data_IF_851264354516
#
_entry.id   IF_851264354516
#
_cell.length_a   1.000
_cell.length_b   1.000
_cell.length_c   1.000
_cell.angle_alpha   90.00
_cell.angle_beta   90.00
_cell.angle_gamma   90.00
#
_symmetry.space_group_name_H-M   'P 1'
#
loop_
_entity.id
_entity.type
_entity.pdbx_description
1 polymer ?
#
# COMPACT_ATOMS: atom_id res chain seq x y z
N UNK A 1 -1.97 -19.56 -28.89
CA UNK A 1 -2.22 -20.79 -27.83
C UNK A 1 -3.06 -21.42 -28.60
N UNK A 2 -2.76 -22.97 -28.10
CA UNK A 2 -3.47 -24.34 -28.98
C UNK A 2 -4.93 -23.92 -28.03
N UNK A 3 -6.21 -24.35 -28.42
CA UNK A 3 -7.39 -24.26 -27.54
C UNK A 3 -7.57 -24.92 -26.28
N UNK A 4 -8.32 -24.19 -24.95
CA UNK A 4 -8.31 -24.20 -23.54
C UNK A 4 -6.54 -23.77 -22.75
N UNK A 5 -5.77 -23.87 -23.58
CA UNK A 5 -4.56 -23.42 -23.06
C UNK A 5 -4.40 -21.52 -22.38
N UNK A 6 -4.75 -20.60 -23.77
CA UNK A 6 -5.06 -19.60 -23.17
C UNK A 6 -5.31 -18.98 -21.78
N UNK A 7 -6.84 -19.94 -21.38
CA UNK A 7 -7.57 -20.08 -20.12
C UNK A 7 -6.68 -20.26 -18.92
N UNK A 8 -5.92 -21.55 -18.77
CA UNK A 8 -4.85 -21.88 -18.21
C UNK A 8 -3.96 -20.99 -17.77
N UNK A 9 -3.05 -20.36 -19.15
CA UNK A 9 -2.27 -19.59 -18.56
C UNK A 9 -2.50 -17.91 -18.26
N UNK A 10 -3.94 -17.76 -18.47
CA UNK A 10 -4.59 -16.39 -18.09
C UNK A 10 -4.70 -16.65 -15.97
N UNK A 11 -5.40 -17.58 -16.06
CA UNK A 11 -5.71 -18.10 -14.52
C UNK A 11 -4.23 -17.89 -14.28
N UNK A 12 -2.97 -18.46 -14.30
CA UNK A 12 -1.77 -18.72 -13.75
C UNK A 12 -0.85 -17.15 -13.68
N UNK A 13 -1.31 -16.48 -15.22
CA UNK A 13 -0.54 -14.84 -14.88
C UNK A 13 -1.05 -13.93 -14.03
N UNK A 14 -2.71 -14.19 -13.94
CA UNK A 14 -3.20 -13.55 -12.64
C UNK A 14 -3.15 -13.92 -11.34
N UNK A 15 -2.82 -14.91 -10.73
CA UNK A 15 -2.20 -15.39 -9.73
C UNK A 15 -0.94 -14.94 -9.12
N UNK A 16 0.16 -15.31 -9.91
CA UNK A 16 1.56 -14.97 -10.22
C UNK A 16 1.26 -13.30 -9.98
N UNK A 17 0.70 -12.47 -10.96
CA UNK A 17 0.61 -10.75 -11.04
C UNK A 17 0.03 -10.34 -9.60
N UNK A 18 -1.30 -11.17 -9.35
CA UNK A 18 -1.52 -10.63 -7.46
C UNK A 18 -1.09 -10.85 -6.25
N UNK A 19 0.19 -11.73 -6.68
CA UNK A 19 0.35 -12.47 -5.34
C UNK A 19 2.27 -12.30 -5.06
N UNK A 20 2.72 -11.90 -6.29
CA UNK A 20 4.02 -12.51 -6.30
C UNK A 20 5.22 -11.41 -6.88
N UNK A 21 4.58 -10.20 -7.53
CA UNK A 21 5.05 -9.02 -7.57
C UNK A 21 5.34 -7.99 -5.46
N UNK A 22 5.95 -7.43 -5.97
CA UNK A 22 6.61 -6.92 -4.86
C UNK A 22 6.69 -5.27 -5.26
N UNK A 23 6.45 -4.49 -3.72
CA UNK A 23 5.77 -3.41 -3.59
C UNK A 23 6.34 -3.30 -1.93
N UNK A 24 6.65 -1.89 -1.84
CA UNK A 24 6.73 -1.27 -0.68
C UNK A 24 5.15 -0.96 -0.08
N UNK A 25 5.29 -1.14 0.94
CA UNK A 25 3.66 -0.87 2.17
C UNK A 25 4.20 -0.33 3.80
N UNK A 26 3.22 0.83 3.72
CA UNK A 26 3.35 0.41 5.50
C UNK A 26 3.50 -0.62 6.39
N UNK A 27 3.78 -0.78 7.05
CA UNK A 27 3.73 -2.15 8.07
C UNK A 27 3.08 -1.46 9.53
N UNK A 28 3.58 -0.78 9.68
CA UNK A 28 3.26 0.14 11.44
C UNK A 28 3.35 1.40 11.34
N UNK A 29 2.84 1.91 11.65
CA UNK A 29 2.39 3.47 12.53
C UNK A 29 2.23 3.58 14.08
N UNK A 30 2.93 4.97 14.57
CA UNK A 30 3.00 5.57 16.10
C UNK A 30 2.72 6.89 15.35
N UNK A 31 1.60 6.93 16.33
CA UNK A 31 1.39 8.00 16.85
C UNK A 31 1.37 8.69 17.78
N UNK A 32 2.27 10.17 18.01
CA UNK A 32 1.90 10.99 19.66
C UNK A 32 0.60 10.92 19.87
N UNK A 33 0.66 10.70 21.49
CA UNK A 33 -0.34 9.90 22.44
C UNK A 33 -1.63 8.95 22.28
N UNK A 34 -1.28 8.58 20.98
CA UNK A 34 -2.14 7.41 20.38
C UNK A 34 -1.24 5.70 21.19
N UNK A 35 -2.25 4.98 21.54
CA UNK A 35 -1.82 3.49 21.93
C UNK A 35 -2.03 2.72 20.91
N UNK A 36 -3.34 2.96 20.45
CA UNK A 36 -3.92 1.65 19.62
C UNK A 36 -5.00 2.24 18.64
N UNK A 37 -5.10 1.43 17.49
CA UNK A 37 -6.09 1.81 16.62
C UNK A 37 -7.40 2.96 16.52
N UNK A 38 -8.20 2.16 17.91
CA UNK A 38 -9.46 2.75 18.13
C UNK A 38 -9.41 3.92 18.84
N UNK A 39 -8.34 4.89 19.33
CA UNK A 39 -8.26 6.15 19.50
C UNK A 39 -8.76 7.38 18.91
N UNK A 40 -9.22 8.08 19.74
CA UNK A 40 -9.62 9.46 18.88
C UNK A 40 -8.08 10.21 19.12
N UNK A 41 -8.11 11.24 17.44
CA UNK A 41 -6.60 11.77 17.52
C UNK A 41 -7.16 13.44 17.36
N UNK A 42 -6.31 14.13 19.25
CA UNK A 42 -6.64 15.24 19.04
C UNK A 42 -6.40 16.28 18.11
N UNK A 43 -7.20 16.89 17.87
CA UNK A 43 -7.17 18.05 16.88
C UNK A 43 -7.35 17.44 15.17
N UNK A 44 -7.33 16.33 15.29
CA UNK A 44 -7.51 15.52 13.75
C UNK A 44 -9.23 15.24 13.35
N UNK A 45 -9.71 15.84 12.04
CA UNK A 45 -11.13 14.93 12.05
C UNK A 45 -11.71 13.76 11.93
N UNK A 46 -10.07 13.18 11.33
CA UNK A 46 -10.57 11.26 11.07
C UNK A 46 -10.06 10.91 12.26
N UNK A 47 -10.42 9.90 12.55
CA UNK A 47 -9.95 9.01 13.59
C UNK A 47 -9.17 7.69 13.19
N UNK A 48 -8.49 7.02 14.26
CA UNK A 48 -7.34 6.31 13.60
C UNK A 48 -7.49 5.44 12.74
N UNK A 49 -8.65 5.05 12.43
CA UNK A 49 -8.95 3.60 11.68
C UNK A 49 -8.94 4.39 10.42
N UNK A 50 -9.54 5.91 10.11
CA UNK A 50 -9.55 6.92 8.67
C UNK A 50 -8.20 6.91 8.59
N UNK A 51 -7.76 6.96 9.56
CA UNK A 51 -6.01 7.46 9.10
C UNK A 51 -5.33 6.32 8.49
N UNK A 52 -5.53 5.55 9.13
CA UNK A 52 -4.70 4.35 8.76
C UNK A 52 -5.37 3.86 7.47
N UNK A 53 -6.79 3.82 6.93
CA UNK A 53 -7.24 3.39 5.45
C UNK A 53 -6.82 4.10 4.22
N UNK A 54 -6.28 5.57 4.81
CA UNK A 54 -6.03 6.59 4.04
C UNK A 54 -4.35 6.00 4.13
N UNK A 55 -3.82 5.97 4.17
CA UNK A 55 -2.14 5.83 4.64
C UNK A 55 -1.85 3.93 3.80
N UNK A 56 -2.84 3.15 4.11
CA UNK A 56 -2.51 1.99 3.13
C UNK A 56 -2.98 2.11 1.77
N UNK A 57 -3.87 3.01 1.36
CA UNK A 57 -3.80 3.73 0.07
C UNK A 57 -2.63 4.14 -0.79
N UNK A 58 -1.74 4.80 -0.05
CA UNK A 58 -1.03 5.85 -0.64
C UNK A 58 0.51 4.84 -1.18
N UNK A 59 0.40 4.88 -1.93
CA UNK A 59 1.54 3.85 -3.08
C UNK A 59 2.78 4.64 -2.74
N UNK A 60 3.30 3.99 -2.06
CA UNK A 60 5.36 4.09 -2.15
C UNK A 60 6.14 3.06 -3.10
N UNK A 61 6.97 3.79 -3.57
CA UNK A 61 8.33 3.00 -3.87
C UNK A 61 9.54 2.76 -2.87
N UNK A 62 9.96 1.80 -2.52
CA UNK A 62 10.89 1.57 -1.53
C UNK A 62 12.79 1.16 -2.55
N UNK A 63 13.43 2.52 -2.22
CA UNK A 63 14.81 2.28 -3.06
C UNK A 63 15.86 1.03 -2.51
N UNK A 64 15.40 0.71 -1.19
CA UNK A 64 16.30 -0.10 -0.28
C UNK A 64 15.82 -1.31 0.27
N UNK A 65 15.97 -1.74 0.73
CA UNK A 65 15.69 -3.46 0.66
C UNK A 65 15.48 -3.85 2.30
N UNK A 66 16.00 -2.85 3.32
CA UNK A 66 15.79 -2.69 4.50
C UNK A 66 14.76 -1.54 4.80
N UNK A 67 14.00 -1.94 5.93
CA UNK A 67 12.80 -1.26 6.76
C UNK A 67 12.90 0.14 7.06
N UNK A 68 12.40 1.45 6.65
CA UNK A 68 12.75 2.66 6.81
C UNK A 68 11.26 3.61 7.43
N UNK A 69 12.04 4.20 8.61
CA UNK A 69 10.91 4.84 9.02
C UNK A 69 11.17 6.78 8.18
N UNK A 70 9.76 6.57 8.31
CA UNK A 70 9.05 8.06 7.71
C UNK A 70 8.83 8.90 8.65
N UNK A 71 9.01 10.09 8.59
CA UNK A 71 8.18 10.57 9.86
C UNK A 71 7.26 12.29 8.64
N UNK A 72 6.69 12.25 9.42
CA UNK A 72 5.44 13.41 9.41
C UNK A 72 5.05 14.06 10.43
N UNK A 73 5.11 15.38 10.03
CA UNK A 73 4.85 16.80 11.58
C UNK A 73 3.98 17.84 10.35
N UNK A 74 2.76 18.20 10.80
CA UNK A 74 2.20 19.37 10.45
C UNK A 74 1.34 19.71 11.78
N UNK A 75 1.22 20.83 11.65
CA UNK A 75 1.08 21.71 12.51
C UNK A 75 -0.19 22.57 11.70
N UNK A 76 -1.19 23.34 12.80
CA UNK A 76 -2.44 24.31 11.98
C UNK A 76 -3.62 23.66 11.02
N UNK A 77 -4.40 24.34 10.95
CA UNK A 77 -5.90 24.09 10.29
C UNK A 77 -5.46 23.43 8.85
N UNK A 78 -5.97 22.31 7.92
CA UNK A 78 -5.96 22.12 6.72
C UNK A 78 -5.75 20.46 6.51
N UNK A 79 -5.71 20.28 4.95
CA UNK A 79 -5.43 19.16 5.16
C UNK A 79 -4.22 18.59 4.96
N UNK A 80 -3.79 17.07 5.78
CA UNK A 80 -2.13 16.34 5.45
C UNK A 80 -2.43 16.00 4.43
N UNK A 81 -1.31 15.83 3.12
CA UNK A 81 -1.35 15.03 2.49
C UNK A 81 0.18 14.21 2.30
N UNK A 82 0.16 13.26 1.80
CA UNK A 82 1.76 12.56 1.33
C UNK A 82 2.56 12.77 1.08
N UNK A 83 2.37 14.59 0.79
CA UNK A 83 3.50 15.87 0.27
C UNK A 83 4.45 16.02 1.57
N UNK A 84 3.43 15.95 2.81
CA UNK A 84 3.52 16.42 4.34
C UNK A 84 4.83 15.61 4.80
N UNK A 85 5.45 14.25 4.04
CA UNK A 85 6.14 13.14 4.72
C UNK A 85 7.50 13.91 4.73
N UNK A 86 8.21 13.55 5.38
CA UNK A 86 9.88 14.76 5.23
C UNK A 86 10.19 13.54 4.30
N UNK A 87 10.67 15.21 3.17
CA UNK A 87 11.36 13.84 2.02
C UNK A 87 12.87 13.25 2.39
N UNK A 88 13.45 11.81 1.74
CA UNK A 88 13.98 10.94 2.31
C UNK A 88 15.05 10.47 0.70
N UNK A 89 15.89 9.92 0.33
CA UNK A 89 16.03 9.80 -0.86
C UNK A 89 15.90 7.90 -0.95
N UNK A 90 15.73 7.65 0.04
CA UNK A 90 15.55 6.29 0.00
C UNK A 90 14.67 5.93 -0.15
N UNK A 91 13.34 6.98 -0.35
CA UNK A 91 11.79 5.89 -1.06
C UNK A 91 11.16 7.33 -1.81
N UNK A 92 10.25 6.84 -2.00
CA UNK A 92 9.56 8.44 -3.27
C UNK A 92 8.01 7.97 -3.26
N UNK A 93 7.56 8.41 -3.24
CA UNK A 93 5.64 8.37 -2.69
C UNK A 93 5.18 9.19 -4.12
N UNK A 94 4.60 8.17 -4.76
CA UNK A 94 4.22 7.76 -6.53
C UNK A 94 3.18 8.82 -6.41
N UNK A 95 2.00 8.97 -5.24
CA UNK A 95 1.10 10.18 -5.08
C UNK A 95 1.01 11.29 -3.99
N UNK A 96 2.06 12.51 -4.23
CA UNK A 96 2.10 13.13 -3.67
C UNK A 96 1.05 13.58 -2.75
N UNK A 97 -0.36 14.02 -3.69
CA UNK A 97 -1.61 14.64 -3.20
C UNK A 97 -2.62 13.41 -2.75
N UNK A 98 -2.38 12.33 -2.09
CA UNK A 98 -2.54 11.94 -1.32
C UNK A 98 -3.55 11.71 -0.30
N UNK A 99 -4.92 11.99 0.46
CA UNK A 99 -5.02 12.57 1.35
C UNK A 99 -4.71 11.61 2.72
N UNK A 100 -4.33 12.28 3.71
CA UNK A 100 -3.87 11.89 4.72
C UNK A 100 -4.78 11.57 5.81
N UNK A 101 -5.08 13.08 6.28
CA UNK A 101 -6.34 13.53 7.44
C UNK A 101 -6.53 15.08 7.23
N UNK A 102 -7.23 15.27 8.29
CA UNK A 102 -7.58 17.29 8.35
C UNK A 102 -7.31 17.49 9.70
N UNK A 103 -6.82 18.34 10.10
CA UNK A 103 -5.80 19.46 10.88
C UNK A 103 -7.26 20.34 11.28
N UNK A 104 -7.90 20.17 12.46
CA UNK A 104 -8.52 21.27 12.98
C UNK A 104 -7.98 22.64 13.10
N UNK A 105 -8.17 23.56 13.66
CA UNK A 105 -7.71 25.15 14.10
C UNK A 105 -6.76 25.13 15.00
N UNK A 106 -6.35 24.38 16.19
CA UNK A 106 -5.25 24.18 16.27
C UNK A 106 -4.64 22.64 16.96
N UNK A 107 -4.76 22.08 15.38
CA UNK A 107 -4.95 20.86 15.44
C UNK A 107 -2.89 20.43 15.31
N UNK A 108 -2.58 19.39 15.54
CA UNK A 108 -1.18 18.97 15.17
C UNK A 108 -1.10 17.31 14.78
N UNK A 109 0.01 16.91 14.60
CA UNK A 109 -0.18 15.48 13.94
C UNK A 109 1.62 15.26 13.80
N UNK A 110 1.92 14.40 14.90
CA UNK A 110 3.03 13.42 14.57
C UNK A 110 3.15 12.10 14.48
N UNK A 111 3.67 11.76 12.90
CA UNK A 111 3.52 10.27 12.79
C UNK A 111 4.76 9.48 12.24
N UNK A 112 5.01 8.48 12.89
CA UNK A 112 5.69 7.76 12.50
C UNK A 112 5.77 6.94 11.95
N UNK A 113 6.15 6.29 10.51
CA UNK A 113 5.56 5.51 9.70
C UNK A 113 6.56 4.33 9.10
N UNK A 114 6.53 2.72 9.27
CA UNK A 114 7.34 1.72 8.84
C UNK A 114 6.94 1.36 7.35
N UNK A 115 7.87 1.72 6.50
CA UNK A 115 7.77 1.23 5.29
C UNK A 115 8.42 0.26 5.27
N UNK A 116 8.01 -0.82 4.09
CA UNK A 116 8.84 -2.21 3.85
C UNK A 116 8.81 -2.53 2.80
N UNK A 117 9.60 -3.39 2.17
CA UNK A 117 9.02 -4.40 0.74
C UNK A 117 8.45 -5.04 1.27
N UNK A 118 7.74 -6.36 0.58
CA UNK A 118 7.12 -7.39 0.39
C UNK A 118 6.08 -7.63 -0.35
N UNK A 119 5.50 -9.00 -0.67
CA UNK A 119 5.25 -9.15 -1.72
C UNK A 119 3.80 -9.69 -0.86
N UNK A 120 2.02 -9.44 -1.67
CA UNK A 120 0.96 -9.83 -0.91
C UNK A 120 0.58 -8.89 0.28
N UNK A 121 -0.70 -9.99 0.52
CA UNK A 121 -1.20 -9.57 2.07
C UNK A 121 0.00 -10.04 3.15
N UNK A 122 -0.21 -9.36 4.41
CA UNK A 122 0.82 -9.48 5.47
C UNK A 122 -0.23 -9.02 6.19
N UNK A 123 -0.42 -9.78 7.49
CA UNK A 123 -1.49 -9.58 8.55
C UNK A 123 -1.09 -8.71 9.65
N UNK A 124 -1.46 -7.78 10.25
CA UNK A 124 -0.84 -7.00 11.21
C UNK A 124 -0.26 -7.60 12.37
N UNK A 125 -0.25 -8.95 12.71
CA UNK A 125 0.19 -9.91 14.03
C UNK A 125 1.51 -10.07 13.20
N UNK A 126 1.62 -10.66 11.76
CA UNK A 126 2.96 -10.69 11.49
C UNK A 126 4.41 -9.16 11.13
N UNK A 127 3.80 -8.59 10.89
CA UNK A 127 4.07 -7.52 10.71
C UNK A 127 4.80 -6.63 12.16
N UNK A 128 4.44 -7.49 12.93
CA UNK A 128 4.74 -6.97 14.29
C UNK A 128 6.44 -7.68 14.97
N UNK A 129 7.42 -6.67 14.37
CA UNK A 129 8.61 -7.27 14.52
C UNK A 129 9.21 -6.44 16.26
N UNK A 130 10.11 -7.97 17.13
CA UNK A 130 10.84 -8.04 17.75
C UNK A 130 11.07 -6.79 18.73
N UNK A 131 11.37 -6.10 17.78
CA UNK A 131 12.52 -4.69 17.95
C UNK A 131 11.46 -3.04 17.83
N UNK A 132 10.59 -3.56 17.96
CA UNK A 132 9.47 -2.06 17.79
C UNK A 132 9.22 -2.13 18.87
N UNK A 133 9.55 -0.45 19.25
CA UNK A 133 9.47 -0.22 20.60
C UNK A 133 8.03 0.07 21.24
N UNK A 134 7.53 0.59 22.27
CA UNK A 134 6.40 0.97 22.86
C UNK A 134 5.95 2.24 21.87
N UNK A 135 4.44 2.11 21.73
CA UNK A 135 3.64 2.84 21.18
C UNK A 135 3.72 2.91 19.53
N UNK A 136 4.16 1.93 18.78
CA UNK A 136 4.32 1.34 17.44
C UNK A 136 3.30 0.21 17.37
N UNK A 137 1.85 0.34 16.63
CA UNK A 137 0.72 -0.15 15.69
C UNK A 137 1.08 -0.90 14.72
N UNK A 138 1.16 -2.21 14.95
CA UNK A 138 0.96 -3.04 13.42
C UNK A 138 -0.26 -3.02 12.98
N UNK A 139 -0.01 -2.62 11.45
CA UNK A 139 -1.71 -2.61 10.84
C UNK A 139 -0.76 -3.76 9.44
N UNK A 140 -2.06 -4.57 8.91
CA UNK A 140 -1.93 -5.06 7.69
C UNK A 140 -1.28 -4.21 6.81
N UNK A 141 -0.69 -5.08 5.90
CA UNK A 141 -0.17 -4.09 4.91
C UNK A 141 -0.62 -5.57 3.14
N UNK A 142 -0.72 -4.16 2.37
CA UNK A 142 -0.78 -5.22 0.75
C UNK A 142 0.68 -4.68 0.45
N UNK A 143 1.38 -5.21 0.03
CA UNK A 143 2.67 -5.15 -0.71
C UNK A 143 2.85 -5.15 -2.55
N UNK A 144 1.32 -5.34 -2.68
CA UNK A 144 0.92 -5.75 -4.37
C UNK A 144 0.83 -4.08 -4.77
N UNK A 145 1.64 -3.62 -6.16
CA UNK A 145 1.60 -2.91 -6.69
C UNK A 145 0.73 -2.64 -7.58
N UNK A 146 0.04 -4.41 -7.83
CA UNK A 146 -1.04 -4.82 -8.75
C UNK A 146 -2.26 -4.78 -8.11
N UNK A 147 -3.34 -3.92 -8.92
CA UNK A 147 -4.47 -3.72 -7.45
C UNK A 147 -5.69 -4.38 -8.20
N UNK A 148 -5.85 -4.91 -9.61
CA UNK A 148 -6.52 -5.73 -10.58
C UNK A 148 -5.87 -5.91 -11.59
N UNK A 149 -6.35 -7.69 -11.74
CA UNK A 149 -6.15 -8.50 -13.29
C UNK A 149 -7.35 -8.65 -13.48
N UNK A 150 -7.42 -8.65 -15.10
CA UNK A 150 -8.70 -8.79 -15.67
C UNK A 150 -7.74 -9.49 -17.28
N UNK A 151 -8.71 -11.03 -18.00
CA UNK A 151 -7.98 -11.41 -18.48
C UNK A 151 -9.28 -11.40 -19.53
N UNK A 152 -8.58 -11.51 -21.13
CA UNK A 152 -9.73 -12.02 -21.94
C UNK A 152 -9.44 -13.02 -23.12
N UNK A 153 -9.77 -14.22 -23.05
CA UNK A 153 -9.53 -14.96 -23.94
C UNK A 153 -10.51 -15.10 -25.35
N UNK A 154 -10.04 -14.89 -26.35
CA UNK A 154 -10.11 -14.26 -28.16
C UNK A 154 -10.24 -15.63 -28.87
N UNK A 155 -10.92 -16.17 -29.56
CA UNK A 155 -10.36 -16.92 -30.76
C UNK A 155 -9.35 -16.30 -31.94
N UNK A 156 -8.30 -16.76 -32.21
CA UNK A 156 -7.44 -16.05 -33.09
C UNK A 156 -7.52 -16.61 -34.42
N UNK A 157 -6.95 -16.17 -35.65
CA UNK A 157 -6.92 -17.40 -36.75
C UNK A 157 -5.41 -17.06 -36.99
N UNK A 158 -4.49 -18.29 -37.33
CA UNK A 158 -3.24 -18.51 -37.29
C UNK A 158 -3.69 -19.26 -39.16
N UNK A 159 -2.94 -18.35 -40.43
CA UNK A 159 -3.24 -18.98 -41.51
C UNK A 159 -4.58 -19.33 -41.32
N UNK A 160 -5.16 -20.47 -42.55
CA UNK A 160 -6.30 -21.65 -42.48
C UNK A 160 -6.66 -22.01 -41.25
N UNK A 161 -6.11 -22.28 -40.00
CA UNK A 161 -6.39 -22.51 -38.37
C UNK A 161 -6.98 -21.53 -37.65
N UNK A 162 -8.68 -21.68 -37.35
CA UNK A 162 -9.11 -20.90 -36.92
C UNK A 162 -9.34 -21.51 -34.99
N UNK A 163 -8.37 -22.63 -35.16
CA UNK A 163 -8.69 -22.90 -33.55
C UNK A 163 -7.81 -23.00 -32.32
N UNK A 164 -7.08 -21.74 -32.72
CA UNK A 164 -5.98 -20.96 -31.91
C UNK A 164 -6.92 -20.25 -31.22
N UNK A 165 -5.78 -19.70 -30.18
CA UNK A 165 -6.37 -18.45 -28.79
C UNK A 165 -5.60 -17.38 -28.85
N UNK A 166 -6.03 -16.17 -28.36
CA UNK A 166 -5.32 -15.05 -28.04
C UNK A 166 -5.89 -14.97 -26.96
N UNK A 167 -4.80 -14.68 -25.71
CA UNK A 167 -5.18 -14.02 -24.77
C UNK A 167 -4.33 -12.78 -24.59
N UNK A 168 -4.76 -12.16 -23.91
CA UNK A 168 -5.11 -10.78 -23.71
C UNK A 168 -5.55 -10.70 -22.53
N UNK A 169 -4.23 -9.94 -21.49
CA UNK A 169 -4.34 -9.51 -19.96
C UNK A 169 -4.36 -7.80 -19.78
#
# INVERSE_FOLDING_TARGET
FERGFAITVGHALRRVLLSSVEGAAITALKVEGVLHEFSSLPGVVEDTTDLILNLKAIPFRLNVDKPKTLVLRKEGAGPVTAADIEADPDFECIDPDAHICTLAEDGKIELELRLARGRGYVAADQNLEQDMGIGWIPIDSVHSPVRRVNYKVEKARLGRSTEDERLML
#
